data_IF_052101668605
#
_entry.id   IF_052101668605
#
_cell.length_a   1.000
_cell.length_b   1.000
_cell.length_c   1.000
_cell.angle_alpha   90.00
_cell.angle_beta   90.00
_cell.angle_gamma   90.00
#
_symmetry.space_group_name_H-M   'P 1'
#
loop_
_entity.id
_entity.type
_entity.pdbx_description
1 polymer ?
#
# COMPACT_ATOMS: atom_id res chain seq x y z
N UNK A 1 -6.55 9.85 13.96
CA UNK A 1 -7.54 10.74 13.82
C UNK A 1 -6.97 11.53 12.30
N UNK A 2 -7.60 12.01 11.25
CA UNK A 2 -7.33 12.80 10.20
C UNK A 2 -7.11 14.00 10.52
N UNK A 3 -6.19 13.98 9.54
CA UNK A 3 -5.46 16.17 9.84
C UNK A 3 -6.56 17.22 9.59
N UNK A 4 -7.44 16.32 8.72
CA UNK A 4 -8.77 17.26 8.68
C UNK A 4 -9.43 17.88 9.75
N UNK A 5 -9.57 16.49 10.75
CA UNK A 5 -10.61 16.59 12.14
C UNK A 5 -9.95 17.21 13.10
N UNK A 6 -8.19 17.61 12.90
CA UNK A 6 -7.74 18.47 14.02
C UNK A 6 -7.67 19.96 13.69
N UNK A 7 -7.63 20.24 12.43
CA UNK A 7 -7.50 21.12 11.93
C UNK A 7 -8.93 21.73 11.95
N UNK A 8 -10.12 20.66 11.83
CA UNK A 8 -11.40 21.27 12.32
C UNK A 8 -12.52 21.84 13.56
N UNK A 9 -11.49 20.69 14.70
CA UNK A 9 -12.56 21.10 15.52
C UNK A 9 -11.72 22.37 16.46
N UNK A 10 -10.50 22.79 16.10
CA UNK A 10 -10.28 24.28 16.68
C UNK A 10 -10.42 25.01 16.07
N UNK A 11 -10.60 25.65 14.79
CA UNK A 11 -10.48 26.21 13.58
C UNK A 11 -9.70 27.54 14.01
N UNK A 12 -8.26 27.12 14.42
CA UNK A 12 -7.46 28.04 14.66
C UNK A 12 -6.26 26.86 14.10
N UNK A 13 -5.82 27.99 13.02
CA UNK A 13 -4.32 27.27 12.83
C UNK A 13 -3.40 26.80 13.95
N UNK A 14 -2.25 26.77 14.10
CA UNK A 14 -1.50 26.14 15.39
C UNK A 14 -0.06 26.44 14.65
N UNK A 15 0.32 27.15 14.92
CA UNK A 15 2.08 27.58 14.16
C UNK A 15 2.92 26.53 14.27
N UNK A 16 2.78 25.63 15.49
CA UNK A 16 3.61 24.38 15.94
C UNK A 16 3.00 23.11 15.67
N UNK A 17 1.69 23.15 15.23
CA UNK A 17 1.32 22.08 14.25
C UNK A 17 2.26 21.81 12.93
N UNK A 18 1.93 20.56 13.00
CA UNK A 18 2.12 19.95 11.32
C UNK A 18 1.37 18.49 11.09
N UNK A 19 0.39 18.81 10.29
CA UNK A 19 -0.13 18.02 9.91
C UNK A 19 0.45 17.14 8.24
N UNK A 20 1.04 15.51 8.82
CA UNK A 20 1.14 14.74 7.53
C UNK A 20 0.15 14.16 7.23
N UNK A 21 -0.07 13.33 6.06
CA UNK A 21 -1.23 12.85 5.61
C UNK A 21 -0.33 11.92 4.78
N UNK A 22 -1.01 10.64 3.96
CA UNK A 22 -0.78 9.42 3.56
C UNK A 22 -1.15 9.28 2.42
N UNK A 23 -0.82 8.90 0.73
CA UNK A 23 -1.67 8.89 -0.04
C UNK A 23 -1.73 7.42 0.59
N UNK A 24 -3.01 6.78 0.38
CA UNK A 24 -3.51 5.83 0.89
C UNK A 24 -4.43 4.69 -0.39
N UNK A 25 -4.20 3.32 -0.19
CA UNK A 25 -4.96 2.39 -1.13
C UNK A 25 -6.06 2.25 -0.90
N UNK A 26 -6.23 2.45 0.73
CA UNK A 26 -7.71 1.77 1.75
C UNK A 26 -7.62 1.12 2.68
N UNK A 27 -8.61 1.00 3.14
CA UNK A 27 -8.74 -0.12 4.35
C UNK A 27 -9.58 -1.31 4.52
N UNK A 28 -8.85 -2.56 4.94
CA UNK A 28 -9.69 -3.73 4.72
C UNK A 28 -10.34 -3.86 5.79
N UNK A 29 -11.41 -4.54 5.64
CA UNK A 29 -12.31 -5.17 6.69
C UNK A 29 -11.37 -5.96 7.99
N UNK A 30 -11.59 -4.97 9.21
CA UNK A 30 -10.95 -5.53 10.17
C UNK A 30 -11.68 -6.37 10.77
N UNK A 31 -12.75 -7.40 10.37
CA UNK A 31 -13.38 -8.60 10.93
C UNK A 31 -12.37 -9.58 10.01
N UNK A 32 -12.25 -9.52 8.44
CA UNK A 32 -12.20 -10.39 7.62
C UNK A 32 -10.71 -10.45 7.95
N UNK A 33 -9.91 -9.41 8.56
CA UNK A 33 -7.83 -9.25 9.08
C UNK A 33 -7.84 -10.20 10.12
N UNK A 34 -8.96 -10.00 10.84
CA UNK A 34 -8.93 -10.71 12.28
C UNK A 34 -9.44 -12.38 11.89
N UNK A 35 -10.09 -12.39 11.10
CA UNK A 35 -10.08 -14.11 10.59
C UNK A 35 -9.46 -14.70 9.94
N UNK A 36 -8.10 -13.82 9.26
CA UNK A 36 -7.57 -14.02 8.48
C UNK A 36 -6.18 -14.44 9.49
N UNK A 37 -5.77 -13.92 10.69
CA UNK A 37 -4.84 -14.30 11.51
C UNK A 37 -5.36 -15.37 12.06
N UNK A 38 -7.08 -15.40 12.50
CA UNK A 38 -7.30 -17.18 13.34
C UNK A 38 -6.86 -18.08 12.41
N UNK A 39 -6.94 -18.22 11.02
CA UNK A 39 -7.14 -19.24 10.19
C UNK A 39 -5.22 -19.49 10.19
N UNK A 40 -4.92 -18.76 9.98
CA UNK A 40 -2.69 -18.58 9.56
C UNK A 40 -2.61 -19.83 11.19
N UNK A 41 -2.89 -19.02 12.33
CA UNK A 41 -2.77 -20.04 13.51
C UNK A 41 -3.22 -21.05 13.36
N UNK A 42 -4.61 -21.19 13.49
CA UNK A 42 -5.21 -23.13 13.26
C UNK A 42 -4.37 -23.44 12.60
N UNK A 43 -3.89 -23.45 11.07
CA UNK A 43 -3.18 -24.41 10.06
C UNK A 43 -1.59 -24.65 10.59
N UNK A 44 -1.06 -23.64 11.33
CA UNK A 44 0.03 -23.68 11.45
C UNK A 44 0.47 -24.02 13.32
N UNK A 45 -0.87 -24.50 13.80
CA UNK A 45 -0.74 -24.58 15.16
C UNK A 45 0.28 -23.55 16.43
N UNK A 46 0.54 -22.32 15.46
CA UNK A 46 1.34 -21.52 16.16
C UNK A 46 0.27 -19.80 16.34
N UNK A 47 0.58 -19.24 17.52
CA UNK A 47 0.24 -17.64 17.82
C UNK A 47 1.34 -17.14 17.20
N UNK A 48 0.38 -15.83 16.26
CA UNK A 48 1.35 -14.73 15.37
C UNK A 48 1.42 -13.61 16.96
N UNK A 49 2.74 -13.82 16.95
CA UNK A 49 2.42 -12.07 18.03
C UNK A 49 3.02 -10.89 17.14
N UNK A 50 3.01 -10.70 16.01
CA UNK A 50 3.22 -10.20 15.19
C UNK A 50 3.09 -10.07 13.42
N UNK A 51 2.26 -8.93 12.41
CA UNK A 51 2.17 -9.47 11.25
C UNK A 51 2.81 -8.10 10.63
N UNK A 52 3.33 -7.98 9.54
CA UNK A 52 4.51 -7.57 8.51
C UNK A 52 3.34 -7.64 7.35
N UNK A 53 2.46 -6.39 6.90
CA UNK A 53 2.05 -6.28 5.59
C UNK A 53 2.82 -5.52 4.17
N UNK A 54 4.00 -4.99 4.88
CA UNK A 54 5.31 -5.08 4.24
C UNK A 54 6.71 -5.15 5.01
N UNK A 55 6.58 -6.10 5.14
CA UNK A 55 8.33 -6.98 5.96
C UNK A 55 9.31 -6.89 5.17
N UNK A 56 10.27 -5.75 5.45
CA UNK A 56 11.51 -5.83 4.42
C UNK A 56 12.51 -6.56 4.59
N UNK A 57 13.33 -7.15 4.02
CA UNK A 57 14.87 -7.71 4.13
C UNK A 57 15.79 -6.56 3.41
N UNK A 58 17.20 -7.25 4.10
CA UNK A 58 18.47 -6.41 3.90
C UNK A 58 18.26 -5.74 2.12
N UNK A 59 17.80 -6.37 1.62
CA UNK A 59 18.40 -5.59 0.12
C UNK A 59 16.72 -5.76 -0.44
N UNK A 60 17.24 -4.21 -0.83
CA UNK A 60 16.35 -3.87 -1.94
C UNK A 60 14.56 -3.12 -1.78
N UNK A 61 13.97 -2.03 -2.58
CA UNK A 61 12.77 -2.12 -2.09
C UNK A 61 11.63 -2.97 -1.79
N UNK A 62 11.56 -4.04 -2.36
CA UNK A 62 10.69 -5.34 -1.71
C UNK A 62 10.27 -5.79 -0.80
N UNK A 63 8.98 -5.76 -0.19
CA UNK A 63 8.38 -6.21 0.86
C UNK A 63 7.32 -7.63 0.54
N UNK A 64 7.07 -8.39 1.97
CA UNK A 64 6.96 -9.34 2.01
C UNK A 64 5.83 -9.46 2.84
N UNK A 65 4.73 -10.50 3.14
CA UNK A 65 3.63 -10.21 4.12
C UNK A 65 4.74 -11.20 5.21
N UNK A 66 4.90 -10.83 6.56
CA UNK A 66 5.69 -11.48 7.50
C UNK A 66 4.77 -11.77 8.45
N UNK A 67 4.67 -13.24 9.03
CA UNK A 67 4.00 -13.34 10.39
C UNK A 67 5.78 -13.84 11.04
N UNK A 68 5.08 -13.33 12.62
CA UNK A 68 6.43 -13.17 13.54
C UNK A 68 5.53 -14.44 14.63
N UNK A 69 6.46 -15.22 15.30
CA UNK A 69 5.78 -16.25 16.13
C UNK A 69 6.60 -15.69 17.66
N UNK A 70 5.87 -16.39 18.48
CA UNK A 70 7.05 -16.46 19.89
C UNK A 70 8.26 -17.05 19.90
N UNK A 71 8.76 -17.43 19.23
CA UNK A 71 10.32 -18.03 19.09
C UNK A 71 10.95 -17.23 18.61
N UNK A 72 10.76 -16.20 18.00
CA UNK A 72 11.77 -15.35 17.17
C UNK A 72 11.62 -15.77 15.47
N UNK A 73 11.15 -17.12 15.19
CA UNK A 73 10.91 -17.28 14.04
C UNK A 73 9.84 -16.45 13.30
N UNK A 74 10.27 -16.90 11.80
CA UNK A 74 9.17 -15.76 11.02
C UNK A 74 9.14 -16.76 9.22
N UNK A 75 7.60 -16.36 9.23
CA UNK A 75 7.03 -16.66 8.15
C UNK A 75 7.12 -15.96 7.10
N UNK A 76 7.52 -15.78 5.98
CA UNK A 76 7.32 -14.79 4.85
C UNK A 76 6.68 -15.63 3.55
N UNK A 77 5.70 -14.73 3.23
CA UNK A 77 5.08 -14.97 1.53
C UNK A 77 5.24 -13.92 0.76
N UNK A 78 5.34 -14.02 -0.61
CA UNK A 78 5.29 -12.81 -1.65
C UNK A 78 3.64 -12.61 -1.49
N UNK A 79 3.23 -11.41 -1.70
CA UNK A 79 1.98 -11.22 -1.79
C UNK A 79 0.61 -11.71 -2.47
N UNK A 80 1.65 -12.49 -3.60
CA UNK A 80 0.68 -13.04 -4.69
C UNK A 80 0.41 -14.31 -3.94
N UNK A 81 0.92 -14.90 -3.03
CA UNK A 81 0.53 -16.19 -2.36
C UNK A 81 -0.05 -16.09 -0.76
N UNK A 82 -0.39 -15.22 -0.63
CA UNK A 82 -1.07 -14.87 0.99
C UNK A 82 -2.13 -13.71 0.26
N UNK A 83 -3.60 -15.23 0.58
CA UNK A 83 -4.86 -14.84 -0.10
C UNK A 83 -5.43 -13.38 0.72
N UNK A 84 -4.66 -13.17 1.90
CA UNK A 84 -5.70 -11.71 2.25
C UNK A 84 -4.83 -10.62 1.78
N UNK A 85 -3.80 -10.92 1.54
CA UNK A 85 -2.90 -9.52 1.07
C UNK A 85 -3.08 -9.16 -0.33
N UNK A 86 -3.70 -10.37 -1.20
CA UNK A 86 -4.00 -10.16 -2.54
C UNK A 86 -5.38 -9.75 -2.68
N UNK A 87 -6.31 -10.10 -1.97
CA UNK A 87 -7.39 -9.56 -2.14
C UNK A 87 -8.03 -8.36 -1.90
N UNK A 88 -6.60 -7.95 -0.41
CA UNK A 88 -6.64 -6.31 -0.33
C UNK A 88 -6.16 -5.88 -1.34
N UNK A 89 -5.04 -5.81 -1.84
CA UNK A 89 -4.47 -5.21 -2.98
C UNK A 89 -5.18 -5.02 -4.35
N UNK A 90 -6.05 -6.15 -4.54
CA UNK A 90 -7.06 -5.87 -5.14
C UNK A 90 -8.64 -5.06 -4.73
N UNK A 91 -8.50 -4.67 -3.55
CA UNK A 91 -9.40 -4.13 -2.94
C UNK A 91 -10.79 -4.41 -2.92
N UNK A 92 -10.61 -6.06 -2.96
CA UNK A 92 -11.64 -6.93 -2.21
C UNK A 92 -12.41 -6.96 -1.27
N UNK A 93 -11.41 -6.51 -0.55
CA UNK A 93 -11.37 -6.49 1.28
C UNK A 93 -12.10 -5.11 1.54
N UNK A 94 -11.90 -4.24 0.96
CA UNK A 94 -11.94 -2.37 1.58
C UNK A 94 -13.18 -2.09 1.74
N UNK A 95 -13.11 -0.93 3.03
CA UNK A 95 -14.44 -0.90 3.31
C UNK A 95 -15.37 -0.20 2.21
N UNK A 96 -16.29 -0.05 2.00
CA UNK A 96 -17.66 0.64 1.21
C UNK A 96 -17.01 2.29 0.99
N UNK A 97 -17.04 2.64 2.41
CA UNK A 97 -16.32 4.51 2.03
C UNK A 97 -15.37 4.83 1.39
N UNK A 98 -14.23 3.23 1.03
CA UNK A 98 -12.83 3.99 0.43
C UNK A 98 -13.51 3.87 -1.02
N UNK A 99 -14.31 3.58 -1.27
CA UNK A 99 -14.39 3.36 -2.92
C UNK A 99 -15.25 5.30 -3.44
N UNK A 100 -15.47 6.21 -2.28
CA UNK A 100 -16.04 7.27 -2.59
C UNK A 100 -15.20 8.39 -1.77
N UNK A 101 -13.96 7.99 -0.93
CA UNK A 101 -13.47 8.39 -0.43
C UNK A 101 -12.93 10.06 -0.92
N UNK A 102 -13.32 11.10 -0.81
CA UNK A 102 -12.71 12.62 -0.72
C UNK A 102 -11.46 12.91 -1.17
N UNK A 103 -10.74 12.04 -0.29
CA UNK A 103 -9.28 12.12 0.12
C UNK A 103 -8.64 11.56 -0.97
N UNK A 104 -8.83 10.66 -1.91
CA UNK A 104 -8.50 9.98 -2.89
C UNK A 104 -8.47 10.99 -4.32
N UNK A 105 -7.07 11.70 -4.18
CA UNK A 105 -7.28 13.09 -5.27
C UNK A 105 -5.86 14.24 -4.71
N UNK A 106 -5.63 14.63 -5.67
CA UNK A 106 -4.08 15.82 -5.33
C UNK A 106 -4.10 16.46 -4.47
N UNK A 107 -5.62 17.30 -4.25
CA UNK A 107 -5.90 18.13 -3.40
C UNK A 107 -6.31 17.65 -2.06
N UNK A 108 -4.71 17.99 -0.71
CA UNK A 108 -4.16 17.42 0.25
C UNK A 108 -4.27 18.25 1.44
N UNK A 109 -5.27 17.86 2.81
CA UNK A 109 -5.44 18.88 3.40
C UNK A 109 -4.00 18.85 4.48
N UNK A 110 -2.89 17.57 4.83
CA UNK A 110 -1.89 17.80 5.59
C UNK A 110 -1.13 19.14 5.04
N UNK A 111 -0.27 19.45 6.03
CA UNK A 111 0.76 20.88 5.13
C UNK A 111 2.10 19.63 4.17
N UNK A 112 2.08 18.24 4.66
CA UNK A 112 2.49 17.49 4.15
C UNK A 112 1.89 16.23 3.54
N UNK A 113 2.08 15.66 2.03
CA UNK A 113 1.76 14.31 1.91
C UNK A 113 2.88 13.32 1.83
N UNK A 114 2.98 12.42 2.29
CA UNK A 114 3.52 11.42 1.53
C UNK A 114 3.31 9.71 1.23
N UNK A 115 3.70 9.44 -0.04
CA UNK A 115 3.36 8.18 -0.55
C UNK A 115 4.70 7.31 -1.11
N UNK A 116 4.63 6.44 -1.59
CA UNK A 116 5.52 5.60 -2.08
C UNK A 116 4.99 6.45 -3.74
N UNK A 117 6.06 6.61 -4.63
CA UNK A 117 6.17 7.14 -5.50
C UNK A 117 5.97 6.53 -6.45
N UNK A 118 4.61 5.67 -6.83
CA UNK A 118 4.46 4.94 -7.79
C UNK A 118 4.38 5.25 -8.95
N UNK A 119 5.09 4.29 -10.52
CA UNK A 119 5.23 5.14 -11.99
C UNK A 119 5.58 5.88 -12.48
N UNK A 120 6.10 7.01 -11.59
CA UNK A 120 6.91 8.15 -11.91
C UNK A 120 7.91 7.88 -12.93
N UNK A 121 8.28 6.81 -13.01
CA UNK A 121 9.48 6.54 -14.01
C UNK A 121 8.99 6.20 -15.47
N UNK A 122 7.50 5.67 -15.50
CA UNK A 122 6.92 6.37 -16.76
C UNK A 122 6.72 7.16 -17.36
N UNK A 123 6.51 8.29 -16.47
CA UNK A 123 6.60 9.84 -16.64
C UNK A 123 7.75 10.77 -16.92
N UNK A 124 8.75 10.27 -16.24
CA UNK A 124 9.64 10.81 -16.33
C UNK A 124 10.95 10.14 -15.91
N UNK A 125 11.93 9.89 -17.10
CA UNK A 125 12.68 8.70 -17.35
C UNK A 125 14.02 8.13 -16.69
N UNK A 126 14.52 9.48 -16.27
CA UNK A 126 15.46 9.68 -15.14
C UNK A 126 15.84 9.05 -14.70
N UNK A 127 14.30 8.90 -13.50
CA UNK A 127 13.91 7.73 -12.38
C UNK A 127 13.65 6.21 -12.66
N UNK A 128 13.79 5.93 -14.03
CA UNK A 128 14.60 4.53 -14.64
C UNK A 128 15.31 4.07 -13.93
N UNK A 129 16.82 4.16 -13.88
CA UNK A 129 18.27 4.32 -13.13
C UNK A 129 18.45 3.73 -11.93
N UNK A 130 16.98 4.59 -10.79
CA UNK A 130 17.18 4.83 -9.64
C UNK A 130 16.13 3.80 -9.22
N UNK A 131 15.19 3.24 -9.79
CA UNK A 131 14.30 2.13 -9.69
C UNK A 131 14.33 1.55 -8.62
N UNK A 132 15.74 0.88 -8.54
CA UNK A 132 16.23 -0.52 -7.74
C UNK A 132 16.31 0.28 -6.15
N UNK A 133 16.30 1.20 -5.83
CA UNK A 133 16.28 1.68 -4.14
C UNK A 133 14.86 2.34 -4.35
N UNK A 134 13.91 2.73 -5.11
CA UNK A 134 12.63 2.90 -5.02
C UNK A 134 12.54 4.34 -4.42
N UNK A 135 11.39 4.53 -5.10
CA UNK A 135 11.20 6.79 -4.14
C UNK A 135 10.30 6.77 -3.85
N UNK A 136 10.33 7.54 -2.38
CA UNK A 136 9.29 7.94 -1.67
C UNK A 136 8.73 9.22 -2.68
N UNK A 137 7.51 9.77 -2.26
CA UNK A 137 6.91 10.99 -2.53
C UNK A 137 7.10 12.16 -1.50
N UNK A 138 7.41 13.11 -1.58
CA UNK A 138 6.89 14.53 -0.62
C UNK A 138 6.38 15.26 -1.43
N UNK A 139 5.15 15.72 -0.92
CA UNK A 139 4.19 16.96 -1.59
C UNK A 139 3.74 17.68 -0.78
N UNK A 140 4.42 18.87 -0.69
CA UNK A 140 3.90 20.36 0.34
C UNK A 140 2.95 20.90 -0.52
N UNK A 141 2.17 20.82 0.46
CA UNK A 141 0.35 21.45 -0.17
C UNK A 141 0.30 23.16 0.37
N UNK A 142 1.12 23.30 1.96
CA UNK A 142 1.09 24.71 1.61
C UNK A 142 1.92 25.05 2.14
N UNK A 143 2.84 26.47 2.20
CA UNK A 143 3.60 27.41 2.47
C UNK A 143 4.57 26.72 4.38
N UNK A 144 3.89 26.06 5.10
CA UNK A 144 4.15 25.86 6.13
C UNK A 144 5.10 23.88 5.83
N UNK A 145 4.36 23.36 4.63
CA UNK A 145 5.16 22.11 4.51
C UNK A 145 6.39 22.28 3.89
N UNK A 146 6.69 23.59 2.72
CA UNK A 146 7.68 23.88 2.04
C UNK A 146 8.73 24.76 2.65
N UNK A 147 8.23 25.28 4.00
CA UNK A 147 9.12 25.32 4.94
C UNK A 147 10.00 24.51 5.68
N UNK A 148 9.34 23.28 6.32
CA UNK A 148 9.57 22.10 6.59
C UNK A 148 10.48 21.35 5.83
N UNK A 149 10.28 21.73 4.64
CA UNK A 149 10.58 20.70 3.45
C UNK A 149 12.40 21.43 3.56
N UNK A 150 12.30 22.70 3.80
CA UNK A 150 13.89 23.48 2.77
C UNK A 150 14.47 23.63 4.55
N UNK A 151 13.63 23.54 5.46
CA UNK A 151 14.50 22.83 7.02
C UNK A 151 15.42 21.70 6.87
N UNK A 152 15.00 20.42 6.32
CA UNK A 152 15.23 19.11 6.77
C UNK A 152 15.87 19.00 5.03
N UNK A 153 16.43 20.44 4.46
CA UNK A 153 16.50 20.01 2.54
C UNK A 153 18.40 19.32 2.97
N UNK A 154 19.48 19.50 3.74
CA UNK A 154 20.45 19.13 3.60
C UNK A 154 20.53 17.59 4.35
N UNK A 155 19.55 17.23 5.16
CA UNK A 155 19.30 15.56 5.63
C UNK A 155 18.73 14.30 4.22
N UNK A 156 18.78 14.82 3.28
CA UNK A 156 17.95 14.13 2.40
C UNK A 156 18.20 14.36 0.94
N UNK A 157 18.36 13.25 0.13
CA UNK A 157 18.62 13.41 -1.16
C UNK A 157 17.14 13.62 -1.93
N UNK A 158 16.73 14.91 -2.81
CA UNK A 158 15.86 15.11 -3.18
C UNK A 158 15.52 15.61 -5.12
N UNK A 159 15.05 15.30 -5.79
CA UNK A 159 14.51 15.77 -6.62
C UNK A 159 13.35 16.39 -6.96
N UNK A 160 13.06 17.75 -7.29
CA UNK A 160 12.00 18.13 -7.41
C UNK A 160 11.39 17.95 -8.85
N UNK A 161 10.01 17.40 -9.41
CA UNK A 161 9.34 17.48 -10.09
C UNK A 161 8.02 18.10 -10.41
N UNK A 162 7.58 18.06 -11.75
CA UNK A 162 5.99 18.65 -11.77
C UNK A 162 4.81 17.63 -11.10
N UNK A 163 4.16 18.21 -10.12
CA UNK A 163 3.11 17.12 -9.36
C UNK A 163 2.38 16.06 -10.46
N UNK A 164 2.29 17.11 -11.61
CA UNK A 164 1.66 16.42 -12.77
C UNK A 164 2.18 14.83 -12.89
N UNK A 165 3.54 14.29 -12.75
CA UNK A 165 4.60 13.31 -12.84
C UNK A 165 3.84 12.66 -11.81
N UNK A 166 3.65 12.83 -10.13
CA UNK A 166 3.18 12.28 -9.33
C UNK A 166 1.08 11.95 -9.43
N UNK A 167 0.80 12.47 -10.21
CA UNK A 167 -0.79 12.16 -10.44
C UNK A 167 -0.89 11.20 -11.66
N UNK A 168 -0.41 11.64 -12.52
CA UNK A 168 0.00 10.54 -13.48
C UNK A 168 -0.05 9.11 -12.74
N UNK A 169 1.23 9.03 -11.91
CA UNK A 169 1.60 7.91 -11.72
C UNK A 169 0.84 7.11 -10.93
N UNK A 170 -0.42 7.83 -9.97
CA UNK A 170 -0.93 6.88 -8.92
C UNK A 170 -2.71 7.33 -8.70
N UNK A 171 -3.01 6.46 -9.34
CA UNK A 171 -4.42 6.93 -9.35
C UNK A 171 -5.38 7.13 -8.06
N UNK A 172 -4.79 6.94 -6.69
CA UNK A 172 -5.50 7.65 -5.83
C UNK A 172 -5.26 8.95 -5.38
N UNK A 173 -4.14 9.71 -6.31
CA UNK A 173 -3.76 10.95 -6.55
C UNK A 173 -4.83 11.39 -7.60
N UNK A 174 -5.93 11.01 -7.89
CA UNK A 174 -7.25 11.19 -9.25
C UNK A 174 -8.17 11.16 -8.73
N UNK A 175 -8.80 9.85 -8.05
CA UNK A 175 -9.76 9.90 -7.73
C UNK A 175 -9.89 9.00 -6.70
N UNK A 176 -10.79 8.09 -6.41
CA UNK A 176 -11.00 6.66 -5.24
C UNK A 176 -11.22 5.56 -6.39
N UNK A 177 -10.87 4.88 -6.03
CA UNK A 177 -11.02 3.19 -7.18
C UNK A 177 -12.22 2.83 -7.21
N UNK A 178 -12.70 2.55 -8.15
CA UNK A 178 -14.35 2.10 -8.26
C UNK A 178 -14.18 0.65 -7.56
N UNK A 179 -15.20 0.37 -7.36
CA UNK A 179 -15.82 -0.88 -6.05
C UNK A 179 -15.28 -2.18 -7.46
N UNK A 180 -14.81 -3.17 -6.60
CA UNK A 180 -14.45 -4.43 -7.37
C UNK A 180 -15.81 -4.89 -7.77
N UNK A 181 -16.04 -5.65 -8.87
CA UNK A 181 -17.94 -6.29 -9.41
C UNK A 181 -17.78 -7.39 -7.91
N UNK A 182 -16.80 -7.77 -7.46
CA UNK A 182 -17.18 -9.20 -7.42
C UNK A 182 -16.65 -8.59 -5.45
N UNK A 183 -17.16 -7.88 -5.07
CA UNK A 183 -16.23 -7.42 -3.37
C UNK A 183 -17.51 -7.66 -2.81
N UNK A 184 -19.19 -7.47 -3.01
CA UNK A 184 -20.56 -7.34 -2.33
C UNK A 184 -20.64 -9.30 -2.00
N UNK A 185 -20.45 -9.84 -3.41
CA UNK A 185 -20.46 -11.83 -3.21
C UNK A 185 -19.33 -12.39 -2.44
N UNK A 186 -18.10 -11.51 -2.34
CA UNK A 186 -17.06 -12.15 -0.96
C UNK A 186 -17.38 -12.08 0.14
N UNK A 187 -18.19 -10.56 0.51
CA UNK A 187 -18.61 -10.21 1.29
C UNK A 187 -19.98 -11.30 1.96
N UNK A 188 -20.43 -11.16 1.04
CA UNK A 188 -21.79 -12.71 1.18
C UNK A 188 -21.55 -13.88 1.60
N UNK A 189 -20.33 -14.57 1.33
CA UNK A 189 -19.90 -15.70 1.09
C UNK A 189 -18.76 -15.76 2.32
N UNK A 190 -18.50 -14.83 2.13
CA UNK A 190 -18.00 -14.57 4.13
C UNK A 190 -19.00 -15.23 5.08
N UNK A 191 -19.64 -14.44 5.22
CA UNK A 191 -20.68 -14.57 6.14
C UNK A 191 -21.51 -15.60 5.93
N UNK A 192 -21.78 -16.51 4.83
CA UNK A 192 -22.03 -17.27 4.91
C UNK A 192 -21.26 -18.61 5.05
N UNK A 193 -20.44 -18.68 4.85
CA UNK A 193 -19.50 -20.05 4.92
C UNK A 193 -18.06 -19.71 5.34
N UNK A 194 -17.64 -18.39 5.63
CA UNK A 194 -16.49 -18.41 6.37
C UNK A 194 -15.33 -17.72 5.72
N UNK A 195 -14.38 -17.52 6.52
CA UNK A 195 -12.98 -17.06 5.67
C UNK A 195 -12.39 -18.31 4.95
N UNK A 196 -12.44 -19.47 5.97
CA UNK A 196 -11.53 -20.60 5.05
C UNK A 196 -11.99 -20.86 3.50
N UNK A 197 -13.31 -20.83 3.85
CA UNK A 197 -14.07 -21.42 2.24
C UNK A 197 -13.75 -20.18 1.52
N UNK A 198 -13.30 -18.92 1.85
CA UNK A 198 -13.24 -17.73 1.25
C UNK A 198 -11.82 -18.42 0.39
N UNK A 199 -10.97 -18.89 1.43
CA UNK A 199 -9.40 -19.51 0.99
C UNK A 199 -9.27 -20.28 -0.20
N UNK A 200 -10.28 -21.53 0.20
CA UNK A 200 -10.34 -22.50 -0.76
C UNK A 200 -10.96 -22.16 -2.31
N UNK A 201 -11.94 -21.40 -2.30
CA UNK A 201 -13.16 -21.15 -3.45
C UNK A 201 -12.43 -19.82 -4.16
N UNK A 202 -11.85 -18.37 -3.82
CA UNK A 202 -11.80 -17.59 -3.76
C UNK A 202 -10.31 -16.85 -4.13
N UNK A 203 -9.80 -18.15 -4.43
CA UNK A 203 -8.50 -18.14 -3.72
C UNK A 203 -7.32 -17.61 -5.56
N UNK A 204 -5.91 -17.65 -5.52
CA UNK A 204 -5.17 -16.99 -6.62
C UNK A 204 -5.28 -18.62 -7.33
N UNK A 205 -5.76 -18.29 -8.49
CA UNK A 205 -5.65 -19.56 -9.56
C UNK A 205 -4.61 -19.15 -10.65
N UNK A 206 -3.05 -19.37 -10.03
CA UNK A 206 -2.21 -19.17 -10.81
C UNK A 206 -2.12 -19.83 -12.28
N UNK A 207 -1.87 -19.12 -13.24
CA UNK A 207 -1.89 -19.89 -14.57
C UNK A 207 -0.45 -21.01 -14.59
N UNK A 208 -0.59 -22.17 -15.02
CA UNK A 208 0.43 -23.29 -15.17
C UNK A 208 1.56 -22.61 -15.73
N UNK A 209 1.59 -21.45 -16.86
CA UNK A 209 2.88 -20.53 -16.72
C UNK A 209 3.49 -19.70 -15.79
N UNK A 210 2.53 -19.37 -14.59
CA UNK A 210 3.05 -18.51 -13.46
C UNK A 210 3.54 -19.52 -12.30
N UNK A 211 2.95 -20.73 -12.97
CA UNK A 211 4.25 -21.82 -11.84
C UNK A 211 5.30 -22.22 -12.16
N UNK A 212 5.74 -22.19 -13.59
CA UNK A 212 6.25 -23.39 -14.21
C UNK A 212 7.65 -21.74 -14.14
N UNK A 213 7.36 -20.67 -14.03
CA UNK A 213 8.74 -19.97 -14.44
C UNK A 213 9.22 -19.21 -13.73
N UNK A 214 10.65 -19.25 -12.87
CA UNK A 214 11.41 -19.03 -11.97
C UNK A 214 10.67 -17.67 -11.63
N UNK A 215 10.61 -17.28 -10.15
CA UNK A 215 10.83 -15.66 -9.47
C UNK A 215 12.11 -14.73 -10.02
N UNK A 216 13.01 -15.13 -10.34
CA UNK A 216 14.31 -14.54 -10.73
C UNK A 216 13.91 -14.50 -12.57
N UNK A 217 13.97 -15.07 -13.12
CA UNK A 217 13.48 -15.52 -14.35
C UNK A 217 12.26 -14.06 -14.50
N UNK A 218 11.43 -13.77 -13.92
CA UNK A 218 10.38 -13.06 -14.13
C UNK A 218 10.90 -11.64 -13.38
N UNK A 219 11.85 -12.03 -12.80
CA UNK A 219 12.58 -10.38 -12.19
C UNK A 219 13.26 -9.93 -13.05
N UNK A 220 14.09 -10.57 -13.71
CA UNK A 220 14.74 -10.12 -14.81
C UNK A 220 13.98 -9.61 -16.17
N UNK A 221 13.13 -9.98 -16.17
CA UNK A 221 12.52 -9.64 -17.23
C UNK A 221 11.79 -8.33 -16.85
N UNK A 222 11.31 -7.67 -15.95
CA UNK A 222 10.75 -6.81 -15.19
C UNK A 222 11.91 -5.57 -15.62
N UNK A 223 13.09 -6.27 -14.94
CA UNK A 223 14.16 -5.22 -14.74
C UNK A 223 14.83 -5.06 -15.95
N UNK A 224 14.69 -5.68 -17.52
CA UNK A 224 15.17 -5.50 -18.69
C UNK A 224 14.01 -4.64 -19.60
N UNK A 225 12.86 -4.37 -19.04
CA UNK A 225 11.86 -3.71 -19.70
C UNK A 225 11.60 -2.49 -18.80
N UNK A 226 12.81 -2.52 -17.85
CA UNK A 226 12.58 -1.30 -16.92
C UNK A 226 13.58 -0.08 -17.44
N UNK A 227 14.55 -1.04 -17.81
CA UNK A 227 15.82 0.21 -18.86
C UNK A 227 15.85 -0.24 -20.32
N UNK A 228 14.55 -0.12 -20.88
CA UNK A 228 13.88 0.22 -22.57
C UNK A 228 13.09 0.89 -22.04
#
# INVERSE_FOLDING_TARGET
MSSRRLKNISKKDYENLVCVDLVCHGTPSPLIFKEHISFIQNKTNQKIIDYKFRGKEKTGWRAYIKYIYPDGKSEKKIWGNDFFAYSFYKSRFNRKSCFSCGFSRSERVGDITLSDFWNAEKYYKPLRLQRKYGFNLIMCNNQKGQNLLRKISSDIESITLPVDVAIKGDVRLRHSEPIPPERDSIFEEFYLHGYEWLTKNRCIRHSWRNKIIPIFIKNLIYEIKARI
#
